data_IF_195235316332
#
_entry.id   IF_195235316332
#
_cell.length_a   1.000
_cell.length_b   1.000
_cell.length_c   1.000
_cell.angle_alpha   90.00
_cell.angle_beta   90.00
_cell.angle_gamma   90.00
#
_symmetry.space_group_name_H-M   'P 1'
#
loop_
_entity.id
_entity.type
_entity.pdbx_description
1 polymer ?
#
# COMPACT_ATOMS: atom_id res chain seq x y z
N UNK A 1 3.00 -80.94 -56.09
CA UNK A 1 2.37 -80.45 -54.61
C UNK A 1 2.72 -79.15 -54.27
N UNK A 2 1.93 -78.11 -54.97
CA UNK A 2 0.94 -77.10 -54.24
C UNK A 2 0.73 -76.87 -53.27
N UNK A 3 0.72 -75.44 -52.58
CA UNK A 3 0.64 -74.06 -53.37
C UNK A 3 0.60 -73.50 -51.95
N UNK A 4 1.58 -72.51 -52.60
CA UNK A 4 1.68 -71.01 -51.36
C UNK A 4 0.88 -69.76 -51.87
N UNK A 5 -0.42 -69.89 -51.08
CA UNK A 5 -1.57 -68.90 -51.01
C UNK A 5 -2.16 -68.69 -49.64
N UNK A 6 -2.13 -68.04 -48.52
CA UNK A 6 -2.77 -66.88 -48.66
C UNK A 6 -2.96 -66.03 -47.10
N UNK A 7 -2.69 -65.40 -46.89
CA UNK A 7 -3.32 -64.31 -46.20
C UNK A 7 -3.37 -64.23 -44.63
N UNK A 8 -1.95 -63.86 -44.20
CA UNK A 8 -2.01 -63.18 -42.69
C UNK A 8 -3.20 -61.86 -42.30
N UNK A 9 -4.17 -62.28 -41.58
CA UNK A 9 -5.49 -61.50 -41.17
C UNK A 9 -4.84 -60.25 -40.52
N UNK A 10 -4.78 -59.19 -41.00
CA UNK A 10 -4.50 -57.79 -40.26
C UNK A 10 -6.07 -57.82 -39.27
N UNK A 11 -5.80 -57.96 -38.00
CA UNK A 11 -6.44 -57.82 -36.93
C UNK A 11 -6.28 -56.21 -36.68
N UNK A 12 -6.99 -55.27 -37.29
CA UNK A 12 -7.33 -53.87 -36.40
C UNK A 12 -7.82 -53.99 -35.43
N UNK A 13 -6.69 -54.13 -34.24
CA UNK A 13 -7.99 -53.78 -32.90
C UNK A 13 -7.95 -52.01 -32.61
N UNK A 14 -8.87 -51.67 -33.17
CA UNK A 14 -9.75 -50.04 -32.24
C UNK A 14 -9.27 -50.13 -31.12
N UNK A 15 -8.51 -49.21 -30.53
CA UNK A 15 -8.23 -48.88 -29.46
C UNK A 15 -9.09 -48.09 -29.27
N UNK A 16 -10.22 -48.60 -28.56
CA UNK A 16 -11.63 -47.43 -27.51
C UNK A 16 -10.31 -47.02 -26.37
N UNK A 17 -9.88 -45.62 -26.59
CA UNK A 17 -9.79 -44.72 -25.95
C UNK A 17 -10.57 -44.25 -25.23
N UNK A 18 -10.55 -44.86 -23.82
CA UNK A 18 -11.68 -43.96 -22.77
C UNK A 18 -11.62 -43.12 -22.69
N UNK A 19 -12.17 -41.98 -22.65
CA UNK A 19 -12.01 -40.40 -22.68
C UNK A 19 -12.53 -40.66 -21.26
N UNK A 20 -11.63 -40.74 -20.28
CA UNK A 20 -12.11 -40.40 -19.12
C UNK A 20 -12.63 -38.74 -18.71
N UNK A 21 -13.72 -38.50 -18.42
CA UNK A 21 -14.42 -37.25 -17.97
C UNK A 21 -13.56 -36.96 -16.81
N UNK A 22 -12.11 -35.95 -17.21
CA UNK A 22 -11.40 -35.63 -16.21
C UNK A 22 -12.39 -34.36 -15.52
N UNK A 23 -12.96 -34.80 -14.52
CA UNK A 23 -13.90 -33.49 -13.28
C UNK A 23 -12.74 -32.65 -12.60
N UNK A 24 -12.63 -31.54 -13.56
CA UNK A 24 -12.44 -30.32 -13.17
C UNK A 24 -12.76 -30.29 -11.77
N UNK A 25 -11.52 -30.71 -10.61
CA UNK A 25 -11.56 -30.12 -9.34
C UNK A 25 -10.92 -28.54 -9.69
N UNK A 26 -12.30 -27.61 -9.99
CA UNK A 26 -12.00 -26.72 -9.90
C UNK A 26 -11.72 -26.45 -8.61
N UNK A 27 -10.26 -26.11 -7.87
CA UNK A 27 -9.85 -25.56 -7.09
C UNK A 27 -10.78 -24.26 -6.71
N UNK A 28 -11.85 -24.86 -5.83
CA UNK A 28 -12.44 -23.63 -4.69
C UNK A 28 -10.95 -22.67 -3.95
N UNK A 29 -10.95 -21.88 -5.06
CA UNK A 29 -10.20 -20.88 -4.21
C UNK A 29 -11.30 -20.29 -2.89
N UNK A 30 -11.23 -21.28 -1.72
CA UNK A 30 -11.96 -21.02 -0.69
C UNK A 30 -11.94 -19.23 -0.76
N UNK A 31 -12.70 -18.53 -0.32
CA UNK A 31 -13.23 -17.39 0.07
C UNK A 31 -12.28 -17.30 1.72
N UNK A 32 -11.32 -17.64 1.90
CA UNK A 32 -10.75 -17.94 3.36
C UNK A 32 -9.83 -16.45 3.80
N UNK A 33 -10.60 -15.66 3.02
CA UNK A 33 -10.18 -14.47 3.45
C UNK A 33 -10.41 -13.67 5.03
N UNK A 34 -9.07 -13.72 5.44
CA UNK A 34 -9.24 -13.93 7.04
C UNK A 34 -10.31 -12.70 7.84
N UNK A 35 -11.09 -13.45 8.75
CA UNK A 35 -11.88 -12.74 9.61
C UNK A 35 -11.84 -11.41 9.71
N UNK A 36 -10.79 -11.37 10.68
CA UNK A 36 -10.05 -9.73 11.09
C UNK A 36 -10.02 -8.65 9.74
N UNK A 37 -9.07 -9.19 8.94
CA UNK A 37 -9.14 -8.39 7.66
C UNK A 37 -10.78 -8.04 7.17
N UNK A 38 -11.66 -9.19 7.00
CA UNK A 38 -12.61 -8.63 6.17
C UNK A 38 -13.61 -7.73 7.20
N UNK A 39 -13.44 -7.46 8.63
CA UNK A 39 -14.26 -6.42 9.64
C UNK A 39 -13.40 -5.42 9.44
N UNK A 40 -11.70 -5.41 9.07
CA UNK A 40 -11.06 -3.97 9.01
C UNK A 40 -11.14 -3.57 7.84
N UNK A 41 -11.99 -4.35 6.45
CA UNK A 41 -12.20 -3.44 5.72
C UNK A 41 -13.45 -2.73 5.31
N UNK A 42 -14.31 -3.62 6.33
CA UNK A 42 -15.70 -2.74 6.56
C UNK A 42 -15.83 -1.58 7.48
N UNK A 43 -14.58 -0.91 8.03
CA UNK A 43 -14.29 -0.31 8.68
C UNK A 43 -13.94 1.07 8.17
N UNK A 44 -13.47 0.88 6.67
CA UNK A 44 -12.65 2.25 5.95
C UNK A 44 -14.02 2.68 5.72
N UNK A 45 -13.99 4.06 5.35
CA UNK A 45 -14.98 5.02 5.43
C UNK A 45 -14.55 6.00 4.41
N UNK A 46 -15.25 5.66 3.47
CA UNK A 46 -14.99 7.42 2.01
C UNK A 46 -14.79 8.29 2.32
N UNK A 47 -15.90 8.41 3.44
CA UNK A 47 -16.54 9.55 3.62
C UNK A 47 -15.17 10.57 4.64
N UNK A 48 -14.45 9.61 5.87
CA UNK A 48 -13.23 10.13 6.33
C UNK A 48 -12.18 10.27 5.45
N UNK A 49 -12.05 9.42 4.38
CA UNK A 49 -10.71 9.69 3.29
C UNK A 49 -10.87 11.06 2.45
N UNK A 50 -12.65 11.25 2.37
CA UNK A 50 -12.52 12.65 1.71
C UNK A 50 -11.70 13.68 2.69
N UNK A 51 -12.49 13.91 3.46
CA UNK A 51 -12.48 14.46 4.84
C UNK A 51 -10.59 15.11 4.91
N UNK A 52 -10.10 13.68 5.18
CA UNK A 52 -8.65 13.99 5.05
C UNK A 52 -7.79 14.20 3.78
N UNK A 53 -8.24 14.06 2.43
CA UNK A 53 -7.66 14.94 1.33
C UNK A 53 -8.39 16.21 1.34
N UNK A 54 -9.13 16.36 1.76
CA UNK A 54 -9.56 17.93 1.38
C UNK A 54 -8.78 19.01 2.80
N UNK A 55 -8.63 17.92 3.93
CA UNK A 55 -7.80 18.47 5.00
C UNK A 55 -6.20 18.83 4.20
N UNK A 56 -5.74 18.05 3.70
CA UNK A 56 -4.45 18.05 3.20
C UNK A 56 -4.42 19.27 2.15
N UNK A 57 -5.57 19.52 1.14
CA UNK A 57 -6.03 20.27 0.05
C UNK A 57 -6.06 21.85 0.67
N UNK A 58 -6.82 21.96 1.79
CA UNK A 58 -6.66 23.01 2.42
C UNK A 58 -5.67 24.30 2.72
N UNK A 59 -4.17 23.34 3.25
CA UNK A 59 -3.16 23.82 3.05
C UNK A 59 -2.83 25.08 2.06
N UNK A 60 -3.11 25.02 0.65
CA UNK A 60 -3.06 25.70 -0.48
C UNK A 60 -2.10 25.13 -1.16
N UNK A 61 -1.07 25.01 -0.71
CA UNK A 61 0.21 24.38 -1.04
C UNK A 61 1.23 23.38 -0.29
N UNK A 62 1.12 22.14 -0.72
CA UNK A 62 2.50 21.75 -0.01
C UNK A 62 3.78 21.29 -0.44
N UNK A 63 4.19 22.45 -1.47
CA UNK A 63 5.35 22.19 -2.38
C UNK A 63 6.51 22.31 -1.04
N UNK A 64 7.69 21.31 -1.45
CA UNK A 64 8.91 20.70 -0.82
C UNK A 64 9.42 22.47 -0.03
N UNK A 65 9.55 23.32 -1.02
CA UNK A 65 10.19 24.84 -0.76
C UNK A 65 8.98 25.96 -0.49
N UNK A 66 7.58 25.12 0.50
CA UNK A 66 6.54 26.95 0.74
C UNK A 66 7.04 26.44 1.89
N UNK A 67 6.12 27.70 2.07
CA UNK A 67 6.12 27.80 4.12
C UNK A 67 6.22 26.90 4.79
N UNK A 68 6.99 27.60 5.92
CA UNK A 68 7.57 26.62 7.16
C UNK A 68 7.59 27.65 8.48
N UNK A 69 7.49 28.83 8.35
CA UNK A 69 7.92 29.78 9.61
C UNK A 69 6.48 29.30 10.28
N UNK A 70 6.52 29.89 11.96
CA UNK A 70 5.45 29.64 12.84
C UNK A 70 4.53 30.36 12.26
N UNK A 71 4.09 31.60 11.65
CA UNK A 71 3.14 32.70 11.67
C UNK A 71 2.16 31.66 10.09
N UNK A 72 2.94 31.00 9.24
CA UNK A 72 2.44 30.26 8.12
C UNK A 72 2.07 29.18 8.92
N UNK A 73 2.52 28.44 9.59
CA UNK A 73 2.01 26.59 10.42
C UNK A 73 0.35 27.80 11.31
N UNK A 74 0.89 28.64 11.91
CA UNK A 74 -0.89 29.05 12.57
C UNK A 74 -1.53 29.27 11.54
N UNK A 75 -1.42 30.18 10.75
CA UNK A 75 -2.63 30.56 9.55
C UNK A 75 -2.98 28.91 8.71
N UNK A 76 -2.44 27.70 8.97
CA UNK A 76 -2.66 26.78 8.40
C UNK A 76 -2.17 26.45 6.78
N UNK A 77 -1.05 27.41 6.64
CA UNK A 77 -1.10 27.47 5.10
C UNK A 77 0.66 26.97 4.82
N UNK A 78 1.01 26.27 3.84
CA UNK A 78 2.09 25.49 3.23
C UNK A 78 2.49 24.18 4.01
N UNK A 79 3.83 23.87 3.78
CA UNK A 79 3.79 22.61 3.88
C UNK A 79 4.57 22.08 5.38
N UNK A 80 5.08 23.46 6.34
CA UNK A 80 5.01 23.15 7.49
C UNK A 80 3.80 22.87 8.16
N UNK A 81 2.61 23.57 7.79
CA UNK A 81 1.17 23.22 8.22
C UNK A 81 0.63 21.87 7.80
N UNK A 82 0.69 21.76 6.98
CA UNK A 82 0.45 20.11 6.75
C UNK A 82 1.24 18.61 7.71
N UNK A 83 2.59 19.52 7.77
CA UNK A 83 3.21 18.48 8.29
C UNK A 83 2.80 18.43 9.69
N UNK A 84 2.34 19.18 10.34
CA UNK A 84 2.39 19.51 12.11
C UNK A 84 0.74 18.59 11.91
N UNK A 85 -0.05 18.93 10.88
CA UNK A 85 -1.21 18.32 10.81
C UNK A 85 -0.96 16.47 10.53
N UNK A 86 -0.78 16.34 9.61
CA UNK A 86 0.20 14.62 9.74
C UNK A 86 0.33 14.02 10.94
N UNK A 87 1.33 14.81 11.55
CA UNK A 87 1.69 14.57 12.85
C UNK A 87 0.66 14.57 14.20
N UNK A 88 -0.25 15.37 14.29
CA UNK A 88 -1.41 15.03 15.46
C UNK A 88 -2.50 14.18 14.63
N UNK A 89 -2.37 13.60 13.45
CA UNK A 89 -3.18 12.33 12.81
C UNK A 89 -2.86 11.45 13.65
N UNK A 90 -1.13 11.61 13.39
CA UNK A 90 -0.62 9.73 14.11
C UNK A 90 -0.75 9.67 15.94
N UNK A 91 -0.73 11.03 15.93
CA UNK A 91 -0.99 11.30 17.41
C UNK A 91 -1.99 10.99 18.10
N UNK A 92 -3.46 11.05 17.23
CA UNK A 92 -4.72 11.25 17.46
C UNK A 92 -4.89 9.58 17.69
N UNK A 93 -4.54 8.87 16.48
CA UNK A 93 -4.62 7.45 16.21
C UNK A 93 -4.47 6.53 17.29
N UNK A 94 -2.71 7.30 17.96
CA UNK A 94 -2.14 6.87 18.91
C UNK A 94 -2.63 6.41 19.97
N UNK A 95 -3.55 7.90 20.80
CA UNK A 95 -4.18 7.80 21.94
C UNK A 95 -5.49 7.17 21.56
N UNK A 96 -6.25 6.97 20.40
CA UNK A 96 -7.80 6.07 19.98
C UNK A 96 -7.22 4.95 20.15
N UNK A 97 -5.82 4.06 19.80
CA UNK A 97 -5.71 2.50 20.05
C UNK A 97 -4.65 2.29 21.77
N UNK A 98 -5.09 3.17 22.61
CA UNK A 98 -4.32 3.32 23.93
C UNK A 98 -2.75 3.64 23.94
N UNK A 99 -2.39 4.23 23.33
CA UNK A 99 -0.73 4.87 22.95
C UNK A 99 0.17 3.65 21.76
N UNK A 100 -0.57 2.97 20.93
CA UNK A 100 0.43 2.15 20.61
C UNK A 100 0.96 2.58 19.52
N UNK A 101 1.43 3.97 19.25
CA UNK A 101 2.10 4.66 18.22
C UNK A 101 3.30 5.38 18.66
N UNK A 102 4.41 4.92 18.15
CA UNK A 102 5.13 6.17 18.84
C UNK A 102 5.39 7.42 17.36
N UNK A 103 4.97 7.91 17.36
CA UNK A 103 5.10 9.27 16.52
C UNK A 103 6.37 9.82 16.74
N UNK A 104 6.65 10.01 15.08
CA UNK A 104 8.32 10.70 15.35
C UNK A 104 8.20 11.93 13.98
N UNK A 105 9.63 12.36 13.91
CA UNK A 105 9.68 13.13 12.73
C UNK A 105 11.39 13.34 12.32
N UNK A 106 11.51 12.93 11.31
CA UNK A 106 13.29 13.15 10.96
C UNK A 106 13.37 13.88 9.84
N UNK A 107 14.22 15.17 10.65
CA UNK A 107 14.21 16.33 9.29
C UNK A 107 15.64 16.54 9.05
N UNK A 108 16.19 17.15 8.15
CA UNK A 108 17.31 16.78 7.57
C UNK A 108 17.41 17.99 6.27
N UNK A 109 18.64 18.88 6.15
CA UNK A 109 18.28 20.13 5.41
C UNK A 109 19.13 19.39 4.01
N UNK A 110 18.18 19.89 2.99
CA UNK A 110 18.66 19.95 1.73
C UNK A 110 19.26 20.63 1.21
N UNK A 111 20.83 20.43 0.68
CA UNK A 111 21.49 21.45 0.24
C UNK A 111 21.01 21.92 -1.45
N UNK A 112 21.30 23.46 -1.64
CA UNK A 112 20.06 23.56 -3.02
C UNK A 112 20.73 22.88 -4.24
N UNK A 113 20.19 22.74 -5.40
CA UNK A 113 20.32 22.30 -6.45
C UNK A 113 18.85 23.06 -6.91
N UNK A 114 18.93 22.10 -8.64
CA UNK A 114 17.79 23.17 -9.25
C UNK A 114 16.59 23.09 -8.67
N UNK A 115 16.06 21.80 -8.03
CA UNK A 115 14.44 22.11 -7.99
C UNK A 115 14.15 22.60 -6.40
N UNK A 116 15.21 23.43 -5.49
CA UNK A 116 15.24 23.43 -4.15
C UNK A 116 16.42 24.45 -4.35
N UNK A 117 16.33 25.98 -4.66
CA UNK A 117 16.90 26.89 -4.84
C UNK A 117 17.88 27.29 -3.94
N UNK A 118 17.56 26.73 -2.53
CA UNK A 118 17.78 27.48 -1.51
C UNK A 118 18.35 26.31 -0.26
N UNK A 119 19.06 25.55 0.48
CA UNK A 119 19.52 25.28 1.73
C UNK A 119 17.64 24.57 2.19
N UNK A 120 16.83 24.27 2.18
CA UNK A 120 15.55 23.95 2.85
C UNK A 120 15.99 22.64 3.73
N UNK A 121 15.36 22.61 4.77
CA UNK A 121 14.84 21.72 6.21
C UNK A 121 13.17 20.86 5.30
N UNK A 122 13.58 19.70 5.36
CA UNK A 122 12.84 18.88 4.50
C UNK A 122 12.62 17.57 6.25
N UNK A 123 11.26 17.49 6.29
CA UNK A 123 10.77 16.36 7.25
C UNK A 123 9.53 15.61 7.22
N UNK A 124 10.50 14.24 7.55
CA UNK A 124 9.56 13.45 7.00
C UNK A 124 8.68 13.09 8.67
N UNK A 125 7.66 13.03 8.24
CA UNK A 125 6.31 11.75 9.57
C UNK A 125 6.39 10.56 9.65
N UNK A 126 6.55 9.58 10.25
CA UNK A 126 6.37 8.24 10.86
C UNK A 126 5.96 8.12 11.64
N UNK A 127 4.98 7.14 12.01
CA UNK A 127 4.56 6.19 13.35
C UNK A 127 4.83 4.79 13.15
N UNK A 128 5.41 4.27 14.43
CA UNK A 128 6.06 3.09 14.33
C UNK A 128 4.85 1.97 15.43
N UNK A 129 3.93 1.15 14.67
CA UNK A 129 3.65 0.46 15.70
C UNK A 129 4.48 -0.80 16.31
N UNK A 130 4.57 -1.63 17.44
CA UNK A 130 5.14 -2.48 17.26
C UNK A 130 4.60 -3.47 17.72
N UNK A 131 4.99 -4.60 16.67
CA UNK A 131 4.83 -6.12 16.58
C UNK A 131 4.90 -6.62 17.85
N UNK A 132 3.66 -7.33 18.28
CA UNK A 132 3.66 -8.75 19.62
C UNK A 132 3.96 -9.44 19.27
N UNK A 133 4.70 -10.46 17.84
CA UNK A 133 5.14 -11.65 17.72
C UNK A 133 6.27 -11.53 18.14
N UNK A 134 7.47 -12.15 19.07
CA UNK A 134 8.48 -12.46 19.07
C UNK A 134 9.91 -12.39 17.88
N UNK A 135 8.62 -13.60 17.37
CA UNK A 135 9.49 -14.24 15.90
C UNK A 135 10.10 -13.74 15.22
N UNK A 136 8.90 -12.07 14.97
CA UNK A 136 9.15 -11.06 13.59
C UNK A 136 9.62 -10.15 14.35
N UNK A 137 10.34 -10.17 15.22
CA UNK A 137 10.44 -8.90 15.78
C UNK A 137 11.60 -7.84 15.24
N UNK A 138 12.20 -8.41 13.99
CA UNK A 138 13.29 -8.34 12.67
C UNK A 138 12.55 -8.34 11.46
N UNK A 139 11.41 -8.06 11.52
CA UNK A 139 10.40 -7.77 10.04
C UNK A 139 10.01 -6.62 10.28
N UNK A 140 9.80 -6.22 9.46
CA UNK A 140 8.95 -4.17 9.07
C UNK A 140 8.40 -4.36 7.98
N UNK A 141 7.39 -4.33 8.16
CA UNK A 141 6.35 -3.58 6.88
C UNK A 141 6.20 -2.11 6.98
N UNK A 142 6.73 -1.74 5.71
CA UNK A 142 6.48 -0.05 5.71
C UNK A 142 5.76 0.12 5.06
N UNK A 143 4.46 1.00 4.93
CA UNK A 143 4.04 1.65 3.85
C UNK A 143 4.16 2.68 4.04
N UNK A 144 4.57 3.85 2.86
CA UNK A 144 5.05 5.23 2.83
C UNK A 144 3.82 5.97 1.82
N UNK A 145 4.00 6.92 1.32
CA UNK A 145 3.85 8.20 1.07
C UNK A 145 3.96 9.43 0.76
N UNK A 146 4.12 10.22 -0.11
CA UNK A 146 5.09 11.35 -0.20
C UNK A 146 3.48 12.03 0.19
N UNK A 147 3.87 13.67 1.22
CA UNK A 147 2.90 14.73 1.80
C UNK A 147 2.83 15.75 0.58
N UNK A 148 4.21 16.24 0.22
CA UNK A 148 4.40 17.12 -0.53
C UNK A 148 3.77 16.95 -1.96
N UNK A 149 3.18 18.39 -2.53
CA UNK A 149 2.40 18.54 -3.75
C UNK A 149 3.65 19.25 -4.85
N UNK A 150 3.74 18.92 -5.93
CA UNK A 150 4.54 19.67 -7.13
C UNK A 150 3.39 20.38 -7.68
N UNK A 151 3.78 21.88 -7.48
CA UNK A 151 2.93 22.54 -8.28
C UNK A 151 2.95 22.26 -10.08
N UNK A 152 2.30 22.23 -11.02
CA UNK A 152 2.02 21.79 -12.24
C UNK A 152 1.76 23.23 -13.15
N UNK A 153 1.65 24.43 -12.54
CA UNK A 153 1.31 25.52 -13.16
C UNK A 153 2.42 26.37 -13.04
N UNK A 154 2.38 27.99 -13.71
CA UNK A 154 3.30 28.74 -13.74
C UNK A 154 4.45 29.29 -12.63
#
# INVERSE_FOLDING_TARGET
>A
MIDQRRFRSLLLAVGIVGVLPSTLLGQQTGDFADPQIKAALQEISAGQIQSDIEKLVSFQTRSTISAQDPDSIKAGHGIGAAREWIKSEFERYSRDCGGCLEVKTDSFTQPASERVPSPTELTNVYAVLKGTNAEDAKRIVLVTGHYDSRNSGP
#
